data_IF_325675024368
#
_entry.id   IF_325675024368
#
_cell.length_a   1.000
_cell.length_b   1.000
_cell.length_c   1.000
_cell.angle_alpha   90.00
_cell.angle_beta   90.00
_cell.angle_gamma   90.00
#
_symmetry.space_group_name_H-M   'P 1'
#
loop_
_entity.id
_entity.type
_entity.pdbx_description
1 polymer ?
#
# COMPACT_ATOMS: atom_id res chain seq x y z
N UNK A 1 -4.95 -10.43 -0.82
CA UNK A 1 -4.83 -10.56 -2.04
C UNK A 1 -5.77 -10.32 -3.29
N UNK A 2 -5.75 -9.37 -4.06
CA UNK A 2 -6.86 -8.66 -5.42
C UNK A 2 -7.28 -10.64 -5.92
N UNK A 3 -8.44 -10.17 -6.51
CA UNK A 3 -9.05 -10.94 -7.08
C UNK A 3 -8.61 -10.56 -9.14
N UNK A 4 -8.14 -8.87 -9.07
CA UNK A 4 -8.18 -8.62 -9.89
C UNK A 4 -5.96 -8.82 -10.23
N UNK A 5 -5.82 -9.69 -11.65
CA UNK A 5 -4.61 -10.18 -11.82
C UNK A 5 -3.47 -8.83 -11.97
N UNK A 6 -4.30 -8.03 -12.34
CA UNK A 6 -2.98 -6.66 -12.64
C UNK A 6 -2.82 -5.69 -11.15
N UNK A 7 -3.50 -6.44 -10.15
CA UNK A 7 -3.25 -5.52 -8.83
C UNK A 7 -2.82 -6.58 -7.53
N UNK A 8 -2.38 -6.20 -6.71
CA UNK A 8 -1.54 -7.18 -5.95
C UNK A 8 -3.01 -7.22 -4.55
N UNK A 9 -3.47 -5.95 -4.50
CA UNK A 9 -4.29 -6.39 -3.35
C UNK A 9 -5.76 -5.68 -2.96
N UNK A 10 -6.58 -6.11 -2.42
CA UNK A 10 -8.03 -5.22 -2.61
C UNK A 10 -8.47 -4.91 -1.14
N UNK A 11 -9.01 -4.23 -0.98
CA UNK A 11 -9.39 -3.99 0.38
C UNK A 11 -11.43 -3.28 0.12
N UNK A 12 -11.74 -4.37 1.41
CA UNK A 12 -13.17 -3.98 1.33
C UNK A 12 -13.27 -3.54 2.70
N UNK A 13 -14.31 -2.43 2.45
CA UNK A 13 -14.82 -1.52 3.76
C UNK A 13 -16.08 -2.17 3.76
N UNK A 14 -16.50 -2.18 5.12
CA UNK A 14 -17.53 -2.29 5.45
C UNK A 14 -18.27 -1.45 6.18
N UNK A 15 -19.70 -1.56 6.50
CA UNK A 15 -20.54 -0.13 7.12
C UNK A 15 -20.34 -1.38 8.75
N UNK A 16 -21.45 -0.57 9.96
CA UNK A 16 -21.26 -1.28 11.26
C UNK A 16 -22.32 -2.20 11.13
N UNK A 17 -22.97 -2.71 9.91
CA UNK A 17 -23.57 -4.24 9.99
C UNK A 17 -23.00 -4.84 9.17
N UNK A 18 -21.77 -4.47 9.45
CA UNK A 18 -20.64 -5.47 8.23
C UNK A 18 -21.17 -5.98 7.12
N UNK A 19 -21.72 -4.88 6.14
CA UNK A 19 -21.64 -4.90 5.14
C UNK A 19 -21.06 -4.07 4.25
N UNK A 20 -20.79 -5.20 3.12
CA UNK A 20 -19.64 -4.59 1.89
C UNK A 20 -20.27 -2.97 1.40
N UNK A 21 -19.69 -2.00 1.75
CA UNK A 21 -20.34 -0.80 1.24
C UNK A 21 -18.94 -0.37 0.27
N UNK A 22 -18.15 -0.82 -0.40
CA UNK A 22 -16.93 -0.42 -1.33
C UNK A 22 -15.83 -1.43 -1.34
N UNK A 23 -15.57 -1.71 -2.48
CA UNK A 23 -14.24 -2.45 -2.82
C UNK A 23 -13.05 -1.78 -3.54
N UNK A 24 -11.96 -2.00 -3.05
CA UNK A 24 -10.83 -0.93 -4.16
C UNK A 24 -9.71 -2.09 -4.21
N UNK A 25 -9.62 -2.31 -5.44
CA UNK A 25 -8.17 -3.03 -5.90
C UNK A 25 -6.63 -1.94 -5.89
N UNK A 26 -5.55 -2.21 -5.10
CA UNK A 26 -4.32 -1.47 -5.15
C UNK A 26 -3.34 -2.02 -5.01
N UNK A 27 -2.26 -1.05 -5.99
CA UNK A 27 -0.73 -1.74 -6.12
C UNK A 27 -0.66 -2.46 -7.32
N UNK A 28 -0.20 -2.38 -8.60
CA UNK A 28 0.13 -2.40 -9.24
C UNK A 28 1.17 -3.84 -9.85
N UNK A 29 0.44 -4.70 -9.93
CA UNK A 29 1.04 -6.74 -9.86
C UNK A 29 2.58 -6.48 -11.01
N UNK A 30 3.57 -6.66 -10.20
CA UNK A 30 4.60 -6.67 -11.26
C UNK A 30 5.55 -6.24 -10.82
N UNK A 31 5.13 -4.54 -9.95
CA UNK A 31 6.02 -3.73 -9.86
C UNK A 31 6.33 -3.56 -8.38
N UNK A 32 7.59 -2.94 -7.77
CA UNK A 32 7.92 -2.95 -6.60
C UNK A 32 7.38 -2.20 -5.99
N UNK A 33 7.46 -2.37 -4.54
CA UNK A 33 6.94 -1.43 -3.82
C UNK A 33 7.87 -1.50 -1.99
N UNK A 34 7.51 -0.53 -0.71
CA UNK A 34 8.02 -0.05 0.00
C UNK A 34 8.40 -2.03 0.80
N UNK A 35 7.33 -2.88 0.77
CA UNK A 35 7.09 -4.07 1.49
C UNK A 35 8.14 -5.23 0.77
N UNK A 36 8.27 -4.71 -0.85
CA UNK A 36 8.75 -5.58 -1.40
C UNK A 36 10.77 -5.33 -1.41
N UNK A 37 10.52 -4.37 -1.23
CA UNK A 37 12.40 -4.35 -1.45
C UNK A 37 12.86 -4.31 -0.02
N UNK A 38 12.26 -4.18 0.70
CA UNK A 38 12.79 -4.64 2.03
C UNK A 38 12.60 -6.00 2.78
N UNK A 39 11.84 -6.87 1.81
CA UNK A 39 11.67 -8.35 2.18
C UNK A 39 12.80 -9.44 1.16
N UNK A 40 13.42 -10.36 2.00
CA UNK A 40 14.85 -10.91 1.56
C UNK A 40 14.47 -11.84 0.85
N UNK A 41 13.35 -12.50 0.96
CA UNK A 41 12.29 -13.19 -0.01
C UNK A 41 11.93 -12.76 -1.48
N UNK A 42 11.68 -11.75 -1.69
CA UNK A 42 11.12 -11.06 -2.40
C UNK A 42 12.22 -11.07 -3.99
N UNK A 43 11.69 -11.37 -5.09
CA UNK A 43 12.55 -11.03 -6.14
C UNK A 43 13.20 -9.65 -6.09
N UNK A 44 12.35 -8.28 -5.17
CA UNK A 44 12.66 -7.17 -5.51
C UNK A 44 13.12 -6.63 -4.85
N UNK A 45 14.07 -7.44 -3.90
CA UNK A 45 14.56 -6.84 -2.47
C UNK A 45 16.17 -6.29 -2.89
N UNK A 46 16.22 -5.09 -2.54
CA UNK A 46 17.25 -4.38 -2.44
C UNK A 46 18.04 -4.41 -1.12
N UNK A 47 19.55 -4.72 -1.38
CA UNK A 47 20.29 -4.96 -0.18
C UNK A 47 20.80 -3.96 0.15
N UNK A 48 21.20 -2.92 -0.57
CA UNK A 48 21.84 -1.44 0.03
C UNK A 48 20.52 -0.57 0.65
N UNK A 49 20.57 -0.01 1.88
CA UNK A 49 19.68 0.54 2.74
C UNK A 49 19.62 2.15 2.31
N UNK A 50 20.44 2.66 1.41
CA UNK A 50 20.26 4.17 0.92
C UNK A 50 19.35 3.91 -0.66
N UNK A 51 20.07 2.87 -1.34
CA UNK A 51 18.97 2.76 -2.77
C UNK A 51 17.38 2.17 -2.55
N UNK A 52 17.44 1.60 -1.32
CA UNK A 52 16.09 1.30 -0.98
C UNK A 52 15.30 2.58 -0.80
N UNK A 53 15.90 3.50 0.15
CA UNK A 53 15.12 4.90 0.57
C UNK A 53 15.32 5.63 -0.73
N UNK A 54 16.21 5.67 -1.40
CA UNK A 54 15.79 6.40 -2.87
C UNK A 54 14.71 6.04 -3.10
N UNK A 55 14.78 4.38 -3.75
CA UNK A 55 13.20 4.07 -4.61
C UNK A 55 11.87 4.21 -3.88
N UNK A 56 11.97 4.75 -2.29
CA UNK A 56 10.39 4.89 -1.23
C UNK A 56 10.36 6.45 -1.88
N UNK A 57 11.56 7.44 -1.32
CA UNK A 57 11.34 8.91 -2.06
C UNK A 57 10.88 8.90 -3.32
N UNK A 58 11.35 8.65 -4.06
CA UNK A 58 10.98 8.82 -5.78
C UNK A 58 9.10 8.36 -6.05
N UNK A 59 8.92 7.45 -5.39
CA UNK A 59 7.78 7.18 -5.25
C UNK A 59 6.77 8.03 -4.57
N UNK A 60 6.92 8.55 -3.57
CA UNK A 60 6.34 9.55 -2.55
C UNK A 60 6.33 10.91 -3.63
N UNK A 61 7.13 11.16 -4.24
CA UNK A 61 7.80 12.54 -5.08
C UNK A 61 6.79 12.73 -6.21
N UNK A 62 6.71 11.09 -6.75
CA UNK A 62 6.02 11.14 -7.94
C UNK A 62 4.37 11.21 -7.69
N UNK A 63 3.81 10.13 -7.05
CA UNK A 63 2.35 10.63 -6.59
C UNK A 63 1.79 11.32 -5.54
N UNK A 64 2.43 12.02 -4.60
CA UNK A 64 2.52 13.24 -4.09
C UNK A 64 1.46 14.41 -4.70
N UNK A 65 1.65 14.99 -5.76
CA UNK A 65 0.86 15.71 -6.15
C UNK A 65 -0.26 15.27 -7.22
N UNK A 66 -0.42 14.13 -7.41
CA UNK A 66 -1.31 13.46 -8.18
C UNK A 66 -2.44 13.20 -7.25
N UNK A 67 -2.36 12.51 -6.42
CA UNK A 67 -3.28 11.86 -5.24
C UNK A 67 -3.58 12.15 -4.02
N UNK A 68 -4.96 12.05 -3.62
CA UNK A 68 -5.47 11.72 -2.68
C UNK A 68 -5.26 11.44 -1.40
N UNK A 69 -4.14 11.89 -0.43
CA UNK A 69 -4.04 10.41 0.35
C UNK A 69 -4.10 11.16 1.61
N UNK A 70 -5.39 11.82 1.85
CA UNK A 70 -6.11 11.97 3.01
C UNK A 70 -7.51 11.48 3.48
N UNK A 71 -7.78 10.97 1.97
CA UNK A 71 -8.82 9.91 2.04
C UNK A 71 -8.87 8.77 2.04
N UNK A 72 -9.69 7.62 2.97
CA UNK A 72 -8.88 6.19 3.21
C UNK A 72 -9.23 5.06 1.70
N UNK A 73 -10.32 5.59 1.28
CA UNK A 73 -10.72 4.64 0.31
C UNK A 73 -10.54 4.87 -1.30
N UNK A 74 -9.17 5.15 -1.38
CA UNK A 74 -8.88 5.24 -2.99
C UNK A 74 -7.67 4.05 -3.28
N UNK A 75 -7.21 4.20 -4.40
CA UNK A 75 -6.09 3.15 -4.49
C UNK A 75 -4.71 3.38 -4.30
N UNK A 76 -5.29 5.05 -4.38
CA UNK A 76 -3.52 6.11 -4.66
C UNK A 76 -3.51 5.91 -2.91
N UNK A 77 -4.17 6.25 -2.02
CA UNK A 77 -3.99 6.40 -0.74
C UNK A 77 -3.73 5.07 -0.03
N UNK A 78 -4.56 3.72 -0.08
CA UNK A 78 -3.88 2.89 -0.11
C UNK A 78 -2.64 1.83 -0.62
N UNK A 79 -2.29 2.48 -1.58
CA UNK A 79 -1.15 2.25 -1.79
C UNK A 79 0.18 2.62 -1.03
N UNK A 80 -0.19 4.18 -0.77
CA UNK A 80 0.95 4.91 0.00
C UNK A 80 1.22 4.52 1.51
N UNK A 81 -0.01 4.25 1.94
CA UNK A 81 -0.30 3.96 3.91
C UNK A 81 0.29 2.23 3.62
N UNK A 82 0.00 1.35 2.97
CA UNK A 82 -0.38 0.13 2.92
C UNK A 82 1.42 -0.69 2.22
N UNK A 83 1.08 -0.31 1.42
CA UNK A 83 2.69 -0.60 0.15
C UNK A 83 3.82 -0.17 0.68
N UNK A 84 3.89 0.97 0.75
CA UNK A 84 4.76 2.13 0.66
C UNK A 84 5.52 3.16 2.38
N UNK A 85 4.41 2.52 3.54
CA UNK A 85 4.94 3.03 4.89
C UNK A 85 5.54 2.79 5.82
N UNK A 86 5.79 0.96 5.74
CA UNK A 86 6.59 0.19 6.58
C UNK A 86 6.79 -0.50 5.98
N UNK A 87 8.01 -1.49 6.42
CA UNK A 87 8.92 -2.59 5.53
C UNK A 87 7.86 -3.41 5.62
N UNK A 88 6.93 -3.71 6.80
CA UNK A 88 6.30 -5.16 6.73
C UNK A 88 4.92 -5.39 6.58
N UNK A 89 4.06 -5.82 5.65
CA UNK A 89 3.20 -5.47 5.24
C UNK A 89 1.68 -5.33 6.46
N UNK A 90 2.03 -6.36 7.37
CA UNK A 90 0.73 -6.40 8.48
C UNK A 90 1.15 -5.10 9.21
N UNK A 91 2.42 -4.55 9.46
CA UNK A 91 3.16 -3.47 10.40
C UNK A 91 2.00 -2.05 9.92
N UNK A 92 2.17 -1.86 8.01
CA UNK A 92 1.57 -0.99 7.59
C UNK A 92 0.14 -0.95 7.38
N UNK A 93 -0.47 -2.19 7.47
CA UNK A 93 -2.03 -2.56 7.66
C UNK A 93 -2.29 -2.01 9.11
N UNK A 94 -1.94 -2.28 9.95
CA UNK A 94 -2.09 -1.35 11.11
C UNK A 94 -1.91 0.33 11.22
N UNK A 95 -1.22 0.27 10.49
CA UNK A 95 -0.64 2.27 10.50
C UNK A 95 -1.58 2.59 9.88
N UNK A 96 -2.54 1.77 8.99
CA UNK A 96 -3.44 2.28 7.83
C UNK A 96 -5.16 2.38 8.96
N UNK A 97 -4.74 1.76 9.44
CA UNK A 97 -6.51 1.29 10.65
C UNK A 97 -6.18 2.23 11.72
N UNK A 98 -5.11 2.81 12.06
CA UNK A 98 -5.22 3.56 13.12
C UNK A 98 -5.15 4.82 12.57
N UNK A 99 -4.57 5.48 11.09
CA UNK A 99 -4.51 6.37 10.65
C UNK A 99 -5.85 6.87 10.29
N UNK A 100 -6.37 5.88 10.03
CA UNK A 100 -8.28 6.39 9.55
C UNK A 100 -9.30 6.27 10.47
N UNK A 101 -9.11 5.75 11.36
CA UNK A 101 -9.59 4.78 12.62
C UNK A 101 -10.32 3.78 12.49
N UNK A 102 -10.17 2.94 11.26
CA UNK A 102 -10.94 2.02 11.10
C UNK A 102 -10.85 0.45 11.96
N UNK A 103 -11.43 -0.56 11.40
CA UNK A 103 -11.54 -1.55 12.85
C UNK A 103 -10.91 -2.81 11.89
#
# INVERSE_FOLDING_TARGET
>A
PSTRKDKKLMAIFKNKDNKKIKLVHFGAAGYRDWTLVNNKNSPFYIKDEDKRNLVRTLYINRHRKREDWESPDNSGSLSRWVLWEKPKLNDSIAFYKQKFNLK
#
